data_IF_520456202074
#
_entry.id   IF_520456202074
#
_cell.length_a   1.000
_cell.length_b   1.000
_cell.length_c   1.000
_cell.angle_alpha   90.00
_cell.angle_beta   90.00
_cell.angle_gamma   90.00
#
_symmetry.space_group_name_H-M   'P 1'
#
loop_
_entity.id
_entity.type
_entity.pdbx_description
1 polymer ?
#
# COMPACT_ATOMS: atom_id res chain seq x y z
N UNK A 1 46.34 44.94 -67.88
CA UNK A 1 45.29 44.65 -66.89
C UNK A 1 46.05 44.34 -65.49
N UNK A 2 45.57 45.68 -64.64
CA UNK A 2 45.95 45.51 -63.02
C UNK A 2 45.34 44.25 -62.45
N UNK A 3 45.73 43.36 -61.68
CA UNK A 3 45.25 42.13 -60.79
C UNK A 3 44.08 42.79 -60.19
N UNK A 4 43.08 41.39 -59.96
CA UNK A 4 42.07 42.09 -59.60
C UNK A 4 41.86 41.92 -57.93
N UNK A 5 41.09 43.04 -57.12
CA UNK A 5 41.09 42.86 -56.09
C UNK A 5 40.39 42.46 -55.54
N UNK A 6 40.80 41.86 -54.40
CA UNK A 6 39.85 40.41 -53.49
C UNK A 6 39.66 41.20 -51.88
N UNK A 7 38.98 41.01 -51.78
CA UNK A 7 38.38 41.34 -49.67
C UNK A 7 39.15 40.25 -49.07
N UNK A 8 39.79 40.29 -48.26
CA UNK A 8 40.31 39.07 -47.04
C UNK A 8 40.26 39.66 -45.35
N UNK A 9 39.55 38.53 -45.01
CA UNK A 9 39.92 38.37 -43.53
C UNK A 9 41.12 37.22 -42.92
N UNK A 10 41.54 37.98 -41.89
CA UNK A 10 42.70 37.48 -40.82
C UNK A 10 41.48 36.45 -39.39
N UNK A 11 41.65 34.93 -39.82
CA UNK A 11 41.80 34.23 -38.95
C UNK A 11 42.07 34.46 -37.77
N UNK A 12 41.99 34.34 -36.49
CA UNK A 12 42.54 34.11 -35.20
C UNK A 12 42.01 33.01 -34.54
N UNK A 13 42.70 32.36 -33.99
CA UNK A 13 42.75 31.17 -33.09
C UNK A 13 42.00 31.11 -31.68
N UNK A 14 40.46 30.13 -31.24
CA UNK A 14 39.50 30.94 -30.46
C UNK A 14 39.22 29.58 -29.86
N UNK A 15 38.46 29.26 -28.49
CA UNK A 15 38.07 28.06 -28.02
C UNK A 15 36.51 28.56 -28.78
N UNK A 16 36.03 27.43 -29.10
CA UNK A 16 34.87 27.22 -29.46
C UNK A 16 34.01 26.15 -28.59
N UNK A 17 32.97 26.22 -28.12
CA UNK A 17 32.53 25.57 -27.15
C UNK A 17 30.96 24.92 -27.80
N UNK A 18 31.51 23.47 -28.38
CA UNK A 18 30.28 22.76 -28.86
C UNK A 18 29.43 22.12 -27.93
N UNK A 19 28.27 23.04 -28.49
CA UNK A 19 26.80 22.44 -27.37
C UNK A 19 25.99 21.37 -27.74
N UNK A 20 25.22 20.46 -27.50
CA UNK A 20 24.37 19.71 -28.61
C UNK A 20 22.83 20.06 -27.26
N UNK A 21 21.84 20.25 -28.03
CA UNK A 21 20.68 20.54 -27.81
C UNK A 21 19.63 18.90 -27.88
N UNK A 22 19.65 17.68 -26.98
CA UNK A 22 18.84 16.93 -27.02
C UNK A 22 17.64 16.91 -26.65
N UNK A 23 16.33 16.41 -27.38
CA UNK A 23 14.92 16.69 -26.83
C UNK A 23 14.71 15.25 -25.70
N UNK A 24 14.07 15.78 -24.76
CA UNK A 24 13.80 14.99 -23.96
C UNK A 24 12.60 14.82 -23.50
N UNK A 25 11.67 13.84 -22.55
CA UNK A 25 10.59 13.97 -21.89
C UNK A 25 10.74 13.66 -20.74
N UNK A 26 9.81 14.54 -19.55
CA UNK A 26 9.63 14.18 -18.47
C UNK A 26 9.25 13.04 -17.86
N UNK A 27 9.16 12.15 -17.12
CA UNK A 27 8.60 11.29 -16.50
C UNK A 27 8.66 11.44 -15.30
N UNK A 28 7.29 10.82 -14.43
CA UNK A 28 7.10 10.76 -12.92
C UNK A 28 8.42 9.87 -12.64
N UNK A 29 9.34 10.18 -11.49
CA UNK A 29 10.18 9.71 -10.37
C UNK A 29 9.43 8.02 -9.87
N UNK A 30 8.28 8.19 -9.32
CA UNK A 30 7.43 6.71 -8.93
C UNK A 30 5.97 7.09 -9.52
N UNK A 31 5.26 6.10 -9.48
CA UNK A 31 4.30 6.02 -10.40
C UNK A 31 3.34 4.69 -9.63
N UNK A 32 2.19 5.18 -8.31
CA UNK A 32 1.59 3.79 -7.87
C UNK A 32 0.11 4.25 -8.25
N UNK A 33 -0.50 2.70 -8.44
CA UNK A 33 -1.90 2.46 -9.12
C UNK A 33 -2.45 2.21 -7.80
N UNK A 34 -3.68 3.05 -7.16
CA UNK A 34 -4.18 2.62 -6.23
C UNK A 34 -5.51 1.22 -6.43
N UNK A 35 -5.22 0.39 -6.09
CA UNK A 35 -6.99 -0.44 -6.54
C UNK A 35 -7.25 -1.16 -5.15
N UNK A 36 -8.58 -1.62 -4.92
CA UNK A 36 -9.13 -1.87 -4.08
C UNK A 36 -8.75 -3.64 -3.49
N UNK A 37 -8.74 -3.79 -2.86
CA UNK A 37 -8.40 -5.56 -2.30
C UNK A 37 -9.74 -5.79 -1.63
N UNK A 38 -10.69 -5.48 -1.36
CA UNK A 38 -11.96 -6.11 -1.08
C UNK A 38 -13.09 -5.49 -2.19
N UNK A 39 -14.08 -6.51 -1.76
CA UNK A 39 -14.86 -6.29 -2.88
C UNK A 39 -16.11 -4.91 -2.33
N UNK A 40 -16.83 -3.97 -2.39
CA UNK A 40 -17.86 -3.51 -2.20
C UNK A 40 -18.09 -2.19 -2.96
N UNK A 41 -18.72 -1.46 -2.18
CA UNK A 41 -19.26 0.19 -2.89
C UNK A 41 -18.59 1.26 -2.13
N UNK A 42 -18.27 1.59 -3.23
CA UNK A 42 -17.55 3.15 -2.51
C UNK A 42 -18.52 4.28 -2.03
N UNK A 43 -18.11 4.28 -0.61
CA UNK A 43 -19.46 5.45 -0.17
C UNK A 43 -18.96 6.77 -0.10
N UNK A 44 -17.35 6.79 -0.13
CA UNK A 44 -16.91 8.15 -0.32
C UNK A 44 -15.47 8.43 -0.65
N UNK A 45 -15.43 9.59 -1.33
CA UNK A 45 -13.80 9.85 -1.74
C UNK A 45 -13.14 10.90 -0.64
N UNK A 46 -11.88 10.54 -0.11
CA UNK A 46 -11.73 11.17 0.93
C UNK A 46 -10.40 12.59 0.99
N UNK A 47 -10.18 12.93 -0.65
CA UNK A 47 -9.31 13.32 -1.18
C UNK A 47 -9.43 14.24 -2.15
N UNK A 48 -9.50 15.40 -2.61
CA UNK A 48 -9.28 16.48 -3.52
C UNK A 48 -8.64 16.16 -4.72
N UNK A 49 -9.01 15.70 -5.86
CA UNK A 49 -8.06 15.52 -7.21
C UNK A 49 -6.84 16.67 -7.67
N UNK A 50 -5.84 15.97 -7.79
CA UNK A 50 -4.90 16.95 -7.91
C UNK A 50 -4.31 17.76 -6.69
N UNK A 51 -4.73 17.28 -5.61
CA UNK A 51 -3.72 17.35 -4.75
C UNK A 51 -2.71 16.41 -4.29
N UNK A 52 -1.86 17.16 -3.53
CA UNK A 52 -0.36 16.08 -3.13
C UNK A 52 -1.23 15.77 -1.51
N UNK A 53 -0.77 14.08 -1.99
CA UNK A 53 -1.10 13.46 -0.72
C UNK A 53 0.19 12.61 0.00
N UNK A 54 0.07 12.24 1.56
CA UNK A 54 1.05 11.47 2.25
C UNK A 54 0.98 9.87 2.05
N UNK A 55 1.76 9.30 2.50
CA UNK A 55 1.50 7.78 2.74
C UNK A 55 0.73 7.31 3.71
N UNK A 56 0.27 6.34 3.55
CA UNK A 56 -1.30 5.99 4.45
C UNK A 56 -2.73 7.25 4.62
N UNK A 57 -2.50 8.04 4.10
CA UNK A 57 -3.84 8.72 3.74
C UNK A 57 -4.67 8.36 3.31
N UNK A 58 -6.02 7.87 3.80
CA UNK A 58 -6.97 7.41 3.36
C UNK A 58 -7.63 8.10 2.34
N UNK A 59 -7.88 7.18 1.12
CA UNK A 59 -7.67 7.48 0.03
C UNK A 59 -9.57 7.22 -0.40
N UNK A 60 -10.01 5.87 -0.13
CA UNK A 60 -11.71 5.69 -0.64
C UNK A 60 -12.09 5.40 0.98
N UNK A 61 -13.71 5.31 0.97
CA UNK A 61 -14.32 4.75 2.37
C UNK A 61 -15.32 3.45 1.25
N UNK A 62 -14.84 2.21 1.61
CA UNK A 62 -15.62 1.40 1.23
C UNK A 62 -17.24 0.85 2.27
N UNK A 63 -17.96 0.66 2.21
CA UNK A 63 -19.28 -0.01 2.79
C UNK A 63 -19.00 -1.58 3.31
N UNK A 64 -18.48 -0.79 4.68
CA UNK A 64 -17.95 -2.14 5.44
C UNK A 64 -19.13 -2.43 6.27
N UNK A 65 -20.12 -2.68 5.83
CA UNK A 65 -20.87 -3.33 6.63
C UNK A 65 -21.35 -4.45 6.96
N UNK A 66 -20.83 -5.56 5.27
CA UNK A 66 -20.80 -6.62 5.82
C UNK A 66 -19.34 -7.26 6.57
N UNK A 67 -18.20 -6.34 6.19
CA UNK A 67 -17.09 -6.91 6.98
C UNK A 67 -16.73 -6.58 8.48
N UNK A 68 -17.96 -5.69 8.68
CA UNK A 68 -18.23 -5.25 10.12
C UNK A 68 -18.62 -5.87 10.97
N UNK A 69 -19.94 -6.70 10.58
CA UNK A 69 -20.63 -7.96 10.75
C UNK A 69 -20.05 -8.79 10.76
N UNK A 70 -19.18 -9.35 10.15
CA UNK A 70 -18.49 -10.78 10.05
C UNK A 70 -17.24 -10.14 11.32
N UNK A 71 -16.86 -9.52 11.46
CA UNK A 71 -15.46 -8.88 12.68
C UNK A 71 -16.33 -9.42 13.70
N UNK A 72 -17.65 -8.84 14.04
CA UNK A 72 -18.15 -8.83 15.14
C UNK A 72 -18.46 -10.25 15.69
N UNK A 73 -19.32 -10.87 14.79
CA UNK A 73 -19.49 -12.69 14.94
C UNK A 73 -18.38 -13.44 14.98
N UNK A 74 -16.53 -13.19 14.46
CA UNK A 74 -16.00 -13.68 14.46
C UNK A 74 -15.15 -13.46 15.94
N UNK A 75 -15.36 -12.10 16.56
CA UNK A 75 -14.97 -11.54 17.48
C UNK A 75 -15.64 -12.43 19.24
N UNK A 76 -16.76 -12.53 18.74
CA UNK A 76 -17.88 -13.48 19.35
C UNK A 76 -17.57 -14.94 19.61
N UNK A 77 -17.19 -15.11 18.23
CA UNK A 77 -16.92 -16.89 18.53
C UNK A 77 -15.42 -16.80 18.82
N UNK A 78 -14.28 -16.17 18.86
CA UNK A 78 -13.26 -16.46 19.60
C UNK A 78 -13.44 -15.79 21.04
N UNK A 79 -14.35 -15.15 21.45
CA UNK A 79 -14.33 -15.10 22.66
C UNK A 79 -14.97 -16.15 23.73
N UNK A 80 -15.84 -16.83 23.41
CA UNK A 80 -16.51 -18.07 23.36
C UNK A 80 -15.61 -18.94 23.45
N UNK A 81 -14.82 -19.37 23.04
CA UNK A 81 -13.79 -20.63 22.39
C UNK A 81 -13.07 -20.01 23.79
N UNK A 82 -12.78 -18.53 24.18
CA UNK A 82 -11.65 -17.93 25.13
C UNK A 82 -12.32 -18.69 26.42
N UNK A 83 -13.51 -18.61 26.69
CA UNK A 83 -13.70 -18.79 28.06
C UNK A 83 -14.14 -20.22 27.76
N UNK A 84 -13.92 -20.91 27.04
CA UNK A 84 -14.19 -22.04 26.97
C UNK A 84 -12.91 -23.06 27.76
N UNK A 85 -11.84 -22.04 27.26
CA UNK A 85 -10.58 -22.50 27.49
C UNK A 85 -10.23 -22.14 28.51
N UNK A 86 -10.79 -20.96 29.36
CA UNK A 86 -10.19 -20.77 30.61
C UNK A 86 -11.21 -21.50 31.94
N UNK A 87 -12.28 -21.74 31.32
CA UNK A 87 -12.87 -22.84 32.33
C UNK A 87 -12.46 -24.02 32.12
N UNK A 88 -11.85 -24.58 31.05
CA UNK A 88 -11.01 -26.14 31.16
C UNK A 88 -10.10 -25.94 31.85
N UNK A 89 -8.79 -24.85 31.58
CA UNK A 89 -7.61 -24.99 32.38
C UNK A 89 -7.94 -25.62 34.05
N UNK A 90 -8.95 -24.87 35.09
CA UNK A 90 -8.50 -25.27 36.15
C UNK A 90 -9.29 -26.69 36.08
N UNK A 91 -10.57 -27.43 35.45
CA UNK A 91 -10.67 -28.45 35.03
C UNK A 91 -9.83 -29.36 35.05
N UNK A 92 -9.42 -29.47 34.47
CA UNK A 92 -8.02 -30.53 33.46
C UNK A 92 -7.27 -30.62 35.01
N UNK A 93 -7.14 -29.73 35.97
CA UNK A 93 -5.81 -30.00 36.59
C UNK A 93 -6.49 -30.74 37.69
N UNK A 94 -8.00 -30.18 37.79
CA UNK A 94 -8.78 -31.64 39.10
C UNK A 94 -9.01 -32.57 38.60
N UNK A 95 -8.26 -33.02 37.02
CA UNK A 95 -9.13 -34.41 36.37
C UNK A 95 -10.62 -34.42 35.65
N UNK A 96 -11.15 -33.27 35.69
CA UNK A 96 -12.75 -33.08 35.89
C UNK A 96 -13.12 -32.68 34.14
N UNK A 97 -12.17 -33.00 33.27
CA UNK A 97 -11.92 -32.93 31.80
C UNK A 97 -10.43 -33.71 31.31
N UNK A 98 -10.94 -34.47 29.97
CA UNK A 98 -9.96 -34.94 29.65
C UNK A 98 -8.77 -34.47 28.86
N UNK A 99 -7.50 -34.79 28.87
CA UNK A 99 -6.33 -33.56 28.04
C UNK A 99 -7.18 -33.47 26.55
N UNK A 100 -7.91 -34.49 25.97
CA UNK A 100 -8.20 -34.07 24.57
C UNK A 100 -9.27 -33.35 24.53
N UNK A 101 -10.34 -32.91 25.34
CA UNK A 101 -11.22 -32.16 25.73
C UNK A 101 -10.67 -30.58 25.60
N UNK A 102 -9.67 -30.26 26.47
CA UNK A 102 -8.37 -29.14 26.58
C UNK A 102 -7.83 -28.93 25.03
N UNK A 103 -7.16 -29.90 24.56
CA UNK A 103 -6.47 -29.52 23.12
C UNK A 103 -7.53 -29.51 22.36
N UNK A 104 -9.03 -30.22 21.70
CA UNK A 104 -9.54 -29.48 20.99
C UNK A 104 -10.27 -28.19 21.35
N UNK A 105 -10.81 -27.36 22.53
CA UNK A 105 -11.32 -26.30 22.66
C UNK A 105 -9.89 -24.98 22.59
N UNK A 106 -8.65 -25.81 22.82
CA UNK A 106 -7.26 -24.95 22.40
C UNK A 106 -7.41 -24.81 20.92
N UNK A 107 -7.73 -25.60 19.95
CA UNK A 107 -7.88 -25.93 18.61
C UNK A 107 -8.55 -24.70 18.29
N UNK A 108 -9.52 -25.18 18.32
CA UNK A 108 -10.56 -23.69 18.39
C UNK A 108 -11.02 -22.18 18.87
N UNK A 109 -10.12 -22.59 19.75
CA UNK A 109 -9.79 -20.89 20.01
C UNK A 109 -8.37 -20.71 18.96
N UNK A 110 -7.87 -20.98 18.40
CA UNK A 110 -6.46 -20.94 17.20
C UNK A 110 -6.85 -20.80 16.08
N UNK A 111 -8.50 -21.30 15.94
CA UNK A 111 -9.25 -21.10 14.43
C UNK A 111 -10.33 -20.03 14.60
N UNK A 112 -10.74 -19.59 15.61
CA UNK A 112 -10.80 -18.48 15.62
C UNK A 112 -10.50 -17.07 15.21
#
# INVERSE_FOLDING_TARGET
MPPAEVDVITVAAGNAVLTQELPGRLQAWRTAQVRARVEGVVEKRLFKEGSDIKAGTPLFQIDGRTYRTAAESARADAALARATVERYKPLLDMKAVSKQEMEAAEAKLKQA
#
